data_IF_525302994109
#
_entry.id   IF_525302994109
#
_cell.length_a   1.000
_cell.length_b   1.000
_cell.length_c   1.000
_cell.angle_alpha   90.00
_cell.angle_beta   90.00
_cell.angle_gamma   90.00
#
_symmetry.space_group_name_H-M   'P 1'
#
loop_
_entity.id
_entity.type
_entity.pdbx_description
1 polymer ?
#
# COMPACT_ATOMS: atom_id res chain seq x y z
N UNK A 1 -4.18 -23.61 -0.70
CA UNK A 1 -2.96 -23.33 -0.10
C UNK A 1 -1.97 -22.86 -1.29
N UNK A 2 -2.07 -21.74 -1.45
CA UNK A 2 -0.72 -20.75 -1.88
C UNK A 2 0.32 -20.52 -1.18
N UNK A 3 1.51 -21.25 -1.86
CA UNK A 3 2.45 -21.40 -0.86
C UNK A 3 3.21 -19.98 -1.10
N UNK A 4 3.11 -18.74 -0.96
CA UNK A 4 4.14 -17.93 -0.58
C UNK A 4 5.23 -18.23 -0.14
N UNK A 5 6.23 -18.41 -1.17
CA UNK A 5 7.77 -18.95 -0.68
C UNK A 5 8.57 -17.20 -0.77
N UNK A 6 8.83 -16.66 0.89
CA UNK A 6 9.79 -15.44 1.03
C UNK A 6 10.96 -15.98 1.01
N UNK A 7 11.71 -15.44 0.25
CA UNK A 7 13.28 -15.56 0.58
C UNK A 7 13.62 -14.57 1.45
N UNK A 8 13.14 -13.70 2.14
CA UNK A 8 13.46 -12.84 2.67
C UNK A 8 12.67 -13.03 4.41
N UNK A 9 13.31 -13.57 5.34
CA UNK A 9 13.14 -13.97 6.96
C UNK A 9 12.10 -13.31 7.69
N UNK A 10 12.73 -11.44 7.34
CA UNK A 10 11.70 -10.53 8.08
C UNK A 10 10.55 -10.05 7.26
N UNK A 11 10.48 -10.44 6.47
CA UNK A 11 9.12 -10.47 5.48
C UNK A 11 8.50 -11.26 5.68
N UNK A 12 8.79 -12.74 5.83
CA UNK A 12 8.07 -13.90 6.88
C UNK A 12 7.54 -13.99 8.31
N UNK A 13 8.36 -12.91 8.65
CA UNK A 13 8.27 -12.79 10.21
C UNK A 13 7.10 -11.64 10.47
N UNK A 14 7.01 -10.74 9.93
CA UNK A 14 5.81 -9.48 8.88
C UNK A 14 4.71 -10.27 9.13
N UNK A 15 4.61 -11.14 7.91
CA UNK A 15 3.92 -11.74 7.34
C UNK A 15 2.59 -12.80 8.46
N UNK A 16 3.26 -13.11 9.27
CA UNK A 16 3.06 -13.65 10.69
C UNK A 16 2.35 -13.45 11.68
N UNK A 17 3.37 -12.06 11.98
CA UNK A 17 2.67 -10.83 12.94
C UNK A 17 1.40 -10.44 12.37
N UNK A 18 1.27 -10.16 11.76
CA UNK A 18 0.03 -9.95 10.56
C UNK A 18 -1.15 -10.67 10.79
N UNK A 19 -0.90 -12.20 11.04
CA UNK A 19 -2.03 -12.91 10.95
C UNK A 19 -2.09 -12.85 9.45
N UNK A 20 -1.40 -13.13 8.31
CA UNK A 20 -2.15 -12.99 6.63
C UNK A 20 -2.07 -14.45 6.13
N UNK A 21 -3.24 -14.77 6.47
CA UNK A 21 -3.63 -16.22 5.46
C UNK A 21 -3.95 -16.34 4.24
N UNK A 22 -4.82 -16.87 3.74
CA UNK A 22 -5.46 -17.40 2.39
C UNK A 22 -7.17 -16.50 2.33
N UNK A 23 -7.38 -16.78 3.98
CA UNK A 23 -8.76 -16.08 4.00
C UNK A 23 -8.42 -13.78 3.69
N UNK A 24 -7.35 -13.95 4.57
CA UNK A 24 -7.13 -12.36 4.14
C UNK A 24 -6.88 -11.76 2.81
N UNK A 25 -6.05 -12.51 2.39
CA UNK A 25 -5.79 -12.64 0.67
C UNK A 25 -6.88 -12.47 -0.50
N UNK A 26 -7.80 -13.59 -0.07
CA UNK A 26 -9.57 -13.62 -0.77
C UNK A 26 -9.98 -12.30 -0.61
N UNK A 27 -9.99 -11.98 1.11
CA UNK A 27 -10.21 -10.54 1.24
C UNK A 27 -10.22 -9.14 0.79
N UNK A 28 -9.02 -9.12 0.54
CA UNK A 28 -7.78 -8.26 0.33
C UNK A 28 -8.28 -8.29 -1.06
N UNK A 29 -8.27 -9.32 -2.11
CA UNK A 29 -8.61 -9.44 -3.36
C UNK A 29 -10.10 -8.78 -4.24
N UNK A 30 -10.77 -9.24 -3.04
CA UNK A 30 -12.28 -9.06 -2.94
C UNK A 30 -12.43 -7.31 -2.84
N UNK A 31 -11.56 -6.92 -1.98
CA UNK A 31 -11.75 -4.98 -1.64
C UNK A 31 -11.33 -4.55 -2.85
N UNK A 32 -10.22 -5.25 -3.18
CA UNK A 32 -9.09 -4.71 -4.73
C UNK A 32 -10.54 -4.65 -5.55
N UNK A 33 -11.17 -5.17 -6.23
CA UNK A 33 -12.77 -4.98 -7.07
C UNK A 33 -12.95 -4.00 -6.94
N UNK A 34 -13.72 -3.45 -5.73
CA UNK A 34 -14.27 -2.73 -5.78
C UNK A 34 -13.37 -1.21 -5.43
N UNK A 35 -12.54 -1.38 -4.97
CA UNK A 35 -11.12 -0.18 -4.95
C UNK A 35 -10.92 0.35 -5.87
N UNK A 36 -10.24 -0.59 -6.87
CA UNK A 36 -9.49 -0.22 -8.01
C UNK A 36 -10.47 0.63 -9.19
N UNK A 37 -11.88 0.87 -8.90
CA UNK A 37 -13.27 1.53 -9.44
C UNK A 37 -12.47 2.87 -9.37
N UNK A 38 -12.32 3.25 -8.32
CA UNK A 38 -12.45 4.52 -7.14
C UNK A 38 -11.11 5.08 -7.24
N UNK A 39 -10.05 4.35 -7.06
CA UNK A 39 -8.55 4.73 -6.71
C UNK A 39 -8.13 5.77 -7.45
N UNK A 40 -8.21 6.20 -8.61
CA UNK A 40 -8.10 7.48 -9.45
C UNK A 40 -8.38 8.91 -8.91
N UNK A 41 -9.72 8.67 -8.06
CA UNK A 41 -10.28 9.71 -7.75
C UNK A 41 -9.60 10.11 -6.04
N UNK A 42 -9.09 8.78 -5.04
CA UNK A 42 -8.54 8.74 -3.97
C UNK A 42 -7.12 9.45 -4.76
N UNK A 43 -6.54 9.23 -5.28
CA UNK A 43 -5.09 9.57 -5.71
C UNK A 43 -5.20 11.10 -6.03
N UNK A 44 -6.18 11.48 -6.84
CA UNK A 44 -6.60 12.74 -6.97
C UNK A 44 -6.44 13.77 -5.76
N UNK A 45 -7.54 13.23 -5.01
CA UNK A 45 -7.82 13.77 -3.40
C UNK A 45 -6.17 13.67 -2.46
N UNK A 46 -5.56 12.85 -2.70
CA UNK A 46 -4.43 12.53 -1.39
C UNK A 46 -3.01 13.75 -2.63
N UNK A 47 -3.18 13.61 -3.94
CA UNK A 47 -2.06 14.87 -4.46
C UNK A 47 -2.52 16.09 -4.37
N UNK A 48 -4.49 16.34 -4.02
CA UNK A 48 -4.41 17.78 -3.61
C UNK A 48 -3.97 18.27 -2.60
N UNK A 49 -3.73 17.26 -1.15
CA UNK A 49 -3.48 17.24 -0.20
C UNK A 49 -1.98 17.48 0.11
N UNK A 50 -1.75 16.50 -0.21
CA UNK A 50 0.12 16.70 -0.61
C UNK A 50 0.36 18.51 -0.78
N UNK A 51 -0.31 18.98 -2.25
CA UNK A 51 -0.12 20.10 -2.72
C UNK A 51 -0.20 21.00 -1.25
N UNK A 52 -1.85 21.31 -0.40
CA UNK A 52 -1.75 21.58 0.74
C UNK A 52 -0.91 21.88 1.61
N UNK A 53 -0.08 20.59 2.25
CA UNK A 53 0.59 20.16 3.12
C UNK A 53 1.97 20.64 2.51
N UNK A 54 2.43 21.89 1.46
CA UNK A 54 3.45 22.07 0.90
C UNK A 54 4.41 20.92 0.41
N UNK A 55 4.62 19.98 -0.28
CA UNK A 55 5.22 18.80 -1.16
C UNK A 55 4.81 19.31 -2.58
N UNK A 56 4.32 20.01 -3.31
CA UNK A 56 4.16 20.21 -4.38
C UNK A 56 5.57 20.52 -4.99
N UNK A 57 6.61 20.89 -4.55
CA UNK A 57 7.75 21.45 -5.29
C UNK A 57 8.79 20.14 -4.97
N UNK A 58 8.06 19.06 -4.13
CA UNK A 58 8.46 17.75 -4.49
C UNK A 58 8.43 16.74 -5.38
N UNK A 59 7.14 17.25 -6.29
CA UNK A 59 6.35 15.95 -7.46
C UNK A 59 6.68 17.06 -8.61
N UNK A 60 7.60 16.60 -9.13
CA UNK A 60 8.00 16.65 -10.64
C UNK A 60 7.44 16.74 -11.69
N UNK A 61 6.46 15.71 -11.32
CA UNK A 61 5.21 15.51 -12.47
C UNK A 61 3.90 14.58 -11.50
N UNK A 62 2.76 15.61 -11.73
CA UNK A 62 1.48 14.69 -11.09
C UNK A 62 0.74 13.43 -11.81
N UNK A 63 1.02 13.70 -12.80
CA UNK A 63 0.11 12.55 -13.50
C UNK A 63 1.09 10.94 -13.55
N UNK A 64 2.24 11.51 -13.73
CA UNK A 64 3.39 10.41 -13.90
C UNK A 64 3.49 9.48 -12.25
N UNK A 65 3.11 10.38 -11.22
CA UNK A 65 3.08 10.09 -9.86
C UNK A 65 2.22 9.30 -9.78
N UNK A 66 0.72 10.30 -10.38
CA UNK A 66 -0.79 9.01 -10.29
C UNK A 66 -0.18 8.12 -10.40
N UNK A 67 -0.30 7.80 -11.88
CA UNK A 67 0.27 6.25 -12.05
C UNK A 67 1.40 5.54 -11.64
N UNK A 68 2.52 6.01 -11.05
CA UNK A 68 3.18 4.97 -10.34
C UNK A 68 2.71 4.67 -8.85
N UNK A 69 1.80 5.56 -8.06
CA UNK A 69 0.78 5.68 -7.10
C UNK A 69 -0.16 4.13 -7.48
N UNK A 70 -1.19 4.04 -8.27
CA UNK A 70 -1.66 2.95 -9.26
C UNK A 70 -1.18 1.93 -9.39
N UNK A 71 -0.08 1.83 -9.98
CA UNK A 71 0.58 0.66 -10.22
C UNK A 71 0.75 0.21 -9.20
N UNK A 72 1.50 0.48 -8.22
CA UNK A 72 2.16 0.12 -6.91
C UNK A 72 0.88 -0.26 -5.78
N UNK A 73 -0.81 -0.19 -5.79
CA UNK A 73 -1.39 -0.38 -5.26
C UNK A 73 -2.39 -1.41 -5.28
N UNK A 74 -2.41 -1.59 -7.44
CA UNK A 74 -2.51 -2.56 -7.81
C UNK A 74 -1.59 -3.72 -7.53
N UNK A 75 -0.18 -3.41 -7.75
CA UNK A 75 0.72 -4.64 -7.32
C UNK A 75 0.58 -5.38 -5.85
N UNK A 76 0.47 -4.41 -4.85
CA UNK A 76 0.41 -4.78 -3.46
C UNK A 76 -1.36 -5.95 -3.42
N UNK A 77 -2.14 -5.13 -4.21
CA UNK A 77 -3.75 -6.15 -4.02
C UNK A 77 -3.83 -7.03 -5.30
N UNK A 78 -2.91 -6.58 -5.89
CA UNK A 78 -2.70 -8.52 -6.72
C UNK A 78 -2.58 -9.83 -5.66
N UNK A 79 -1.82 -9.62 -4.66
CA UNK A 79 -1.13 -10.33 -3.88
C UNK A 79 -0.32 -11.54 -3.98
N UNK A 80 0.60 -11.04 -4.83
CA UNK A 80 1.39 -11.93 -5.42
C UNK A 80 2.69 -12.01 -4.77
N UNK A 81 2.80 -11.16 -3.81
CA UNK A 81 4.08 -11.02 -2.98
C UNK A 81 5.21 -12.03 -3.11
N UNK A 82 5.53 -11.37 -4.48
CA UNK A 82 7.12 -11.96 -5.46
C UNK A 82 7.99 -11.08 -4.54
N UNK A 83 9.24 -11.96 -4.90
CA UNK A 83 10.28 -11.16 -4.88
C UNK A 83 10.48 -10.09 -5.60
N UNK A 84 9.72 -9.77 -6.69
CA UNK A 84 9.97 -8.64 -7.87
C UNK A 84 8.92 -7.81 -6.90
N UNK A 85 7.61 -7.98 -6.63
CA UNK A 85 6.64 -7.06 -5.23
C UNK A 85 7.86 -6.58 -4.57
N UNK A 86 8.50 -7.22 -3.73
CA UNK A 86 9.02 -6.74 -2.16
C UNK A 86 10.53 -5.70 -2.89
N UNK A 87 10.85 -6.34 -3.89
CA UNK A 87 11.82 -5.15 -4.72
C UNK A 87 11.65 -3.88 -4.91
N UNK A 88 10.21 -3.90 -5.82
CA UNK A 88 9.87 -2.49 -6.02
C UNK A 88 9.45 -1.85 -4.92
N UNK A 89 8.89 -2.42 -3.95
CA UNK A 89 8.64 -1.67 -2.56
C UNK A 89 9.82 -0.78 -2.05
N UNK A 90 10.83 -1.72 -1.89
CA UNK A 90 12.06 -1.71 -1.33
C UNK A 90 12.45 -0.53 -2.14
N UNK A 91 12.90 -0.48 -3.85
CA UNK A 91 13.18 1.07 -4.56
C UNK A 91 12.58 2.36 -4.40
N UNK A 92 11.08 2.12 -3.92
CA UNK A 92 10.01 2.99 -3.68
C UNK A 92 10.23 4.05 -2.65
N UNK A 93 10.74 3.20 -1.65
CA UNK A 93 10.89 3.34 0.14
C UNK A 93 12.56 4.66 -0.44
N UNK A 94 13.56 4.12 -0.87
CA UNK A 94 14.94 4.47 -1.20
C UNK A 94 14.60 5.81 -2.07
N UNK A 95 14.05 5.51 -3.10
CA UNK A 95 13.23 7.18 -3.83
C UNK A 95 12.79 8.23 -2.59
N UNK A 96 11.53 7.68 -1.91
CA UNK A 96 11.22 8.32 -0.86
C UNK A 96 12.55 9.34 -0.14
N UNK A 97 13.53 8.35 0.44
CA UNK A 97 15.14 8.83 1.31
C UNK A 97 15.59 10.00 -0.06
N UNK A 98 15.76 9.51 -1.30
CA UNK A 98 16.92 10.46 -2.45
C UNK A 98 16.09 11.84 -2.05
N UNK A 99 14.59 11.90 -2.56
CA UNK A 99 13.97 12.90 -2.40
C UNK A 99 13.98 14.23 -0.77
N UNK A 100 14.51 13.13 0.71
CA UNK A 100 14.14 13.70 1.37
C UNK A 100 12.52 13.72 2.22
N UNK A 101 11.87 12.41 1.64
CA UNK A 101 10.31 12.70 2.55
C UNK A 101 10.60 11.79 3.67
N UNK A 102 10.52 12.54 4.87
CA UNK A 102 10.36 12.10 5.57
C UNK A 102 9.68 10.43 6.26
N UNK A 103 10.34 9.60 6.92
CA UNK A 103 9.39 8.71 7.36
C UNK A 103 7.78 8.63 7.77
N UNK A 104 7.38 9.81 8.45
CA UNK A 104 6.73 10.39 9.02
C UNK A 104 5.57 10.50 7.91
N UNK A 105 5.98 11.57 7.03
CA UNK A 105 5.19 12.23 6.20
C UNK A 105 4.88 10.46 4.96
N UNK A 106 5.37 9.70 5.00
CA UNK A 106 5.44 8.80 4.08
C UNK A 106 4.20 7.85 4.72
N UNK A 107 4.59 7.50 6.98
CA UNK A 107 2.96 6.83 7.38
C UNK A 107 1.75 7.77 7.38
N UNK A 108 2.10 9.00 7.14
CA UNK A 108 0.47 9.62 7.15
C UNK A 108 -0.02 9.63 5.73
N UNK A 109 0.64 9.72 5.00
CA UNK A 109 0.25 9.57 3.26
C UNK A 109 -0.56 7.72 2.87
N UNK A 110 0.32 6.80 3.35
CA UNK A 110 -0.02 5.68 3.79
C UNK A 110 -1.65 5.50 4.24
N UNK A 111 -1.60 6.55 5.37
CA UNK A 111 -2.96 6.37 6.64
C UNK A 111 -3.94 7.04 5.65
N UNK A 112 -3.77 8.06 4.95
CA UNK A 112 -4.68 8.72 4.45
C UNK A 112 -5.12 7.84 3.42
N UNK A 113 -4.50 7.09 2.25
CA UNK A 113 -4.90 6.29 1.42
C UNK A 113 -6.02 5.33 1.69
N UNK A 114 -5.02 4.49 2.70
CA UNK A 114 -5.78 3.49 3.24
C UNK A 114 -7.19 4.18 3.71
N UNK A 115 -7.27 4.79 4.54
CA UNK A 115 -8.87 6.09 5.02
C UNK A 115 -9.77 5.73 3.93
N UNK A 116 -9.38 6.89 2.94
CA UNK A 116 -10.36 6.31 1.54
C UNK A 116 -10.44 5.45 1.23
N UNK A 117 -9.79 4.45 1.02
CA UNK A 117 -10.39 2.77 0.44
C UNK A 117 -11.03 2.24 1.34
N UNK A 118 -10.81 2.65 2.80
CA UNK A 118 -11.88 2.08 3.86
C UNK A 118 -13.30 2.47 3.79
N UNK A 119 -13.55 4.01 3.60
CA UNK A 119 -14.82 4.84 3.62
C UNK A 119 -15.34 4.14 1.99
N UNK A 120 -14.53 3.95 0.77
CA UNK A 120 -15.40 3.16 -0.60
C UNK A 120 -16.09 1.67 0.53
N UNK A 121 -14.89 0.75 0.60
CA UNK A 121 -15.47 -0.59 0.87
C UNK A 121 -17.04 -0.09 2.03
N UNK A 122 -16.66 0.86 2.72
CA UNK A 122 -18.06 1.38 3.86
C UNK A 122 -19.37 1.40 3.25
N UNK A 123 -19.20 2.12 2.09
CA UNK A 123 -20.44 2.23 1.54
C UNK A 123 -20.96 1.49 -0.10
N UNK A 124 -19.67 0.70 -0.27
CA UNK A 124 -19.82 -0.41 -1.39
C UNK A 124 -20.44 -1.75 -0.69
N UNK A 125 -20.06 -2.14 0.28
CA UNK A 125 -20.68 -3.82 1.30
C UNK A 125 -21.39 -3.44 2.19
N UNK A 126 -22.43 -3.44 1.68
CA UNK A 126 -23.87 -3.02 2.29
C UNK A 126 -24.50 -4.10 2.99
N UNK A 127 -24.34 -4.99 2.20
CA UNK A 127 -25.71 -6.63 2.34
C UNK A 127 -24.55 -7.13 3.32
N UNK A 128 -23.12 -7.27 3.75
CA UNK A 128 -22.86 -8.17 4.18
C UNK A 128 -21.72 -7.47 4.84
N UNK A 129 -22.31 -7.04 6.53
CA UNK A 129 -21.28 -6.37 7.56
C UNK A 129 -20.08 -7.53 7.93
N UNK A 130 -20.43 -8.62 8.04
CA UNK A 130 -18.95 -9.62 8.19
C UNK A 130 -18.12 -9.42 7.51
N UNK A 131 -18.26 -9.59 5.73
CA UNK A 131 -17.38 -9.61 5.00
C UNK A 131 -17.15 -8.06 4.82
N UNK A 132 -17.65 -6.93 4.91
CA UNK A 132 -17.30 -5.50 5.01
C UNK A 132 -16.07 -5.67 6.01
N UNK A 133 -16.10 -6.45 7.20
CA UNK A 133 -15.32 -5.93 8.46
C UNK A 133 -14.05 -6.70 8.13
N UNK A 134 -14.26 -7.78 7.60
CA UNK A 134 -13.00 -8.83 6.92
C UNK A 134 -12.14 -8.42 5.83
N UNK A 135 -12.62 -7.68 4.87
CA UNK A 135 -12.47 -6.93 3.94
C UNK A 135 -11.21 -5.87 4.51
N UNK A 136 -12.40 -4.73 5.26
CA UNK A 136 -11.26 -3.75 5.71
C UNK A 136 -10.31 -4.27 6.63
N UNK A 137 -10.45 -5.18 7.22
CA UNK A 137 -9.07 -5.83 7.76
C UNK A 137 -8.09 -6.18 7.28
N UNK A 138 -8.21 -6.81 6.36
CA UNK A 138 -7.00 -7.46 4.99
C UNK A 138 -6.61 -6.24 4.46
N UNK A 139 -7.22 -5.06 3.80
CA UNK A 139 -6.70 -3.75 3.20
C UNK A 139 -5.76 -3.08 4.10
N UNK A 140 -5.57 -3.34 5.39
CA UNK A 140 -5.37 -2.52 6.44
C UNK A 140 -3.68 -3.23 6.77
N UNK A 141 -4.37 -4.67 7.29
CA UNK A 141 -3.01 -5.55 7.03
C UNK A 141 -1.91 -5.20 5.88
N UNK A 142 -2.13 -5.44 4.68
CA UNK A 142 -1.94 -5.56 3.41
C UNK A 142 -0.96 -4.31 3.54
N UNK A 143 -1.74 -2.73 3.88
CA UNK A 143 -1.04 -1.39 3.70
C UNK A 143 0.01 -1.40 4.59
N UNK A 144 -0.19 -1.93 6.32
CA UNK A 144 0.40 -1.62 6.83
C UNK A 144 2.11 -2.81 6.50
N UNK A 145 1.85 -3.87 6.37
CA UNK A 145 3.06 -4.52 5.50
C UNK A 145 3.85 -4.43 4.89
N UNK A 146 2.88 -3.05 3.51
CA UNK A 146 3.66 -2.50 2.40
C UNK A 146 4.66 -1.15 3.28
N UNK A 147 4.00 -0.74 3.87
CA UNK A 147 4.48 0.41 5.24
C UNK A 147 5.45 0.25 5.37
N UNK A 148 5.62 -1.10 5.67
CA UNK A 148 6.79 -1.79 6.95
C UNK A 148 8.00 -1.94 6.03
N UNK A 149 7.20 -2.47 4.51
CA UNK A 149 8.79 -3.13 3.62
C UNK A 149 9.34 -1.79 3.29
N UNK A 150 8.72 -0.63 2.59
CA UNK A 150 8.81 0.42 2.62
C UNK A 150 9.60 0.76 3.25
N UNK A 151 9.42 1.44 4.36
CA UNK A 151 9.84 2.26 5.59
C UNK A 151 11.71 1.86 6.09
N UNK A 152 11.24 -0.17 5.97
CA UNK A 152 12.98 -0.80 6.52
C UNK A 152 13.72 -0.12 5.52
N UNK A 153 12.89 0.16 4.37
CA UNK A 153 14.35 0.53 3.05
C UNK A 153 14.77 1.90 3.34
N UNK A 154 14.55 2.99 4.37
CA UNK A 154 15.16 3.85 4.43
C UNK A 154 16.44 3.60 4.80
N UNK A 155 16.63 2.86 5.63
CA UNK A 155 18.33 2.28 6.44
C UNK A 155 18.96 1.68 5.86
N UNK A 156 18.02 1.37 4.51
CA UNK A 156 18.75 0.33 3.57
C UNK A 156 20.06 0.78 2.98
N UNK A 157 21.75 0.23 2.92
CA UNK A 157 22.72 0.97 2.32
C UNK A 157 22.51 0.38 1.11
N UNK A 158 22.65 0.50 -0.27
CA UNK A 158 22.63 -0.08 -1.68
C UNK A 158 23.92 -0.57 -1.70
N UNK A 159 24.38 -1.98 -1.35
CA UNK A 159 25.65 -2.49 -1.53
C UNK A 159 25.54 -3.05 -3.11
N UNK A 160 26.30 -2.42 -4.18
CA UNK A 160 26.00 -2.40 -5.32
C UNK A 160 27.33 -4.00 -5.87
#
# INVERSE_FOLDING_TARGET
MMNIHFTNPDIARRFSYLEIDESVIEDAKYGWLIIRNELNAILEKFLHKMDVLGFADQIADAHELKLKLYRHWANLFSCSFSNDYIEQVRRSGIAHREVGLEPAHLTIGYAFIIDEMIKVLEKKITDDPARRVRTIRAINKLGALDAGIALSSYNAVLLD
#
